data_IF_832196265123
#
_entry.id   IF_832196265123
#
_cell.length_a   1.000
_cell.length_b   1.000
_cell.length_c   1.000
_cell.angle_alpha   90.00
_cell.angle_beta   90.00
_cell.angle_gamma   90.00
#
_symmetry.space_group_name_H-M   'P 1'
#
loop_
_entity.id
_entity.type
_entity.pdbx_description
1 polymer ?
#
# COMPACT_ATOMS: atom_id res chain seq x y z
N UNK A 1 30.11 -17.74 -9.70
CA UNK A 1 30.12 -16.50 -10.10
C UNK A 1 28.89 -15.89 -10.59
N UNK A 2 27.90 -16.50 -10.65
CA UNK A 2 26.68 -16.73 -10.72
C UNK A 2 25.47 -16.41 -9.29
N UNK A 3 25.90 -16.76 -7.93
CA UNK A 3 25.79 -16.48 -7.16
C UNK A 3 25.89 -15.15 -6.66
N UNK A 4 26.62 -14.48 -7.17
CA UNK A 4 27.61 -13.07 -6.39
C UNK A 4 26.98 -12.20 -7.15
N UNK A 5 26.06 -12.36 -8.44
CA UNK A 5 25.50 -11.93 -9.17
C UNK A 5 23.77 -11.27 -8.79
N UNK A 6 22.92 -12.85 -8.38
CA UNK A 6 22.12 -12.48 -8.16
C UNK A 6 21.66 -11.45 -6.56
N UNK A 7 22.66 -11.84 -5.78
CA UNK A 7 22.88 -11.16 -4.32
C UNK A 7 23.56 -9.54 -4.73
N UNK A 8 23.83 -9.18 -5.55
CA UNK A 8 24.42 -7.94 -5.83
C UNK A 8 23.43 -7.12 -6.46
N UNK A 9 22.48 -8.39 -7.46
CA UNK A 9 21.23 -7.33 -8.12
C UNK A 9 20.15 -7.05 -7.75
N UNK A 10 19.89 -7.98 -6.65
CA UNK A 10 19.33 -7.85 -4.96
C UNK A 10 19.30 -6.81 -4.27
N UNK A 11 20.59 -6.69 -3.65
CA UNK A 11 21.11 -5.46 -2.94
C UNK A 11 21.05 -3.91 -3.85
N UNK A 12 20.72 -4.16 -4.82
CA UNK A 12 20.86 -3.39 -5.91
C UNK A 12 19.87 -2.03 -5.75
N UNK A 13 18.62 -3.41 -6.08
CA UNK A 13 17.34 -3.23 -6.19
C UNK A 13 16.95 -2.50 -5.00
N UNK A 14 16.82 -3.28 -3.28
CA UNK A 14 16.13 -2.73 -2.61
C UNK A 14 16.63 -1.23 -2.21
N UNK A 15 18.13 -0.72 -2.85
CA UNK A 15 18.95 0.08 -2.41
C UNK A 15 18.31 1.67 -3.46
N UNK A 16 17.46 1.41 -4.49
CA UNK A 16 16.69 1.92 -5.80
C UNK A 16 15.14 2.41 -5.03
N UNK A 17 14.78 1.19 -4.37
CA UNK A 17 13.16 1.31 -4.18
C UNK A 17 12.55 2.71 -3.43
N UNK A 18 11.47 3.56 -3.85
CA UNK A 18 11.00 4.53 -3.05
C UNK A 18 9.46 4.24 -2.71
N UNK A 19 9.48 3.54 -1.71
CA UNK A 19 7.76 3.52 -1.47
C UNK A 19 7.14 4.27 -0.56
N UNK A 20 6.04 5.03 -0.83
CA UNK A 20 5.57 5.29 0.58
C UNK A 20 4.04 4.54 1.07
N UNK A 21 3.71 3.88 1.81
CA UNK A 21 2.76 2.70 2.12
C UNK A 21 1.79 3.28 2.95
N UNK A 22 0.76 3.92 3.09
CA UNK A 22 0.08 4.39 3.85
C UNK A 22 -1.13 3.70 4.35
N UNK A 23 -1.56 3.41 5.50
CA UNK A 23 -2.69 2.89 6.49
C UNK A 23 -3.99 2.81 5.41
N UNK A 24 -3.88 4.66 6.14
CA UNK A 24 -5.58 4.85 5.61
C UNK A 24 -5.78 6.37 4.58
N UNK A 25 -6.56 6.79 3.95
CA UNK A 25 -6.75 7.76 3.47
C UNK A 25 -7.22 8.95 4.31
N UNK A 26 -8.10 8.49 5.37
CA UNK A 26 -8.66 9.78 5.73
C UNK A 26 -8.64 9.07 7.63
N UNK A 27 -8.33 9.93 8.62
CA UNK A 27 -8.82 9.86 9.76
C UNK A 27 -9.78 10.56 9.94
N UNK A 28 -10.97 10.19 11.30
CA UNK A 28 -12.46 10.73 11.61
C UNK A 28 -12.15 12.32 11.54
N UNK A 29 -12.99 12.76 10.81
CA UNK A 29 -13.40 13.77 11.22
C UNK A 29 -12.71 14.72 10.66
N UNK A 30 -11.33 14.49 9.87
CA UNK A 30 -10.36 14.91 8.73
C UNK A 30 -11.10 14.73 6.87
N UNK A 31 -10.52 15.57 6.16
CA UNK A 31 -10.37 15.81 4.71
C UNK A 31 -9.78 14.67 4.18
N UNK A 32 -9.79 14.57 2.97
CA UNK A 32 -9.30 13.16 2.37
C UNK A 32 -7.97 13.44 2.68
N UNK A 33 -6.93 12.42 2.72
CA UNK A 33 -5.48 12.47 2.56
C UNK A 33 -4.83 13.46 3.42
N UNK A 34 -5.79 14.48 4.48
CA UNK A 34 -5.40 15.80 5.26
C UNK A 34 -4.23 15.27 6.20
N UNK A 35 -3.82 13.88 7.38
CA UNK A 35 -2.85 13.52 7.76
C UNK A 35 -1.93 13.44 7.72
N UNK A 36 -1.61 12.87 6.17
CA UNK A 36 -0.82 11.95 5.40
C UNK A 36 -0.22 13.30 4.34
N UNK A 37 -0.78 14.59 4.28
CA UNK A 37 -0.17 15.71 3.48
C UNK A 37 1.04 16.18 3.11
N UNK A 38 1.96 15.94 4.79
CA UNK A 38 2.93 16.18 4.85
C UNK A 38 3.88 15.34 4.53
N UNK A 39 3.54 14.17 5.01
CA UNK A 39 4.57 12.78 4.44
C UNK A 39 4.39 12.87 2.72
N UNK A 40 3.17 13.02 2.23
CA UNK A 40 3.23 12.94 0.71
C UNK A 40 4.53 13.69 0.12
N UNK A 41 3.79 15.17 0.64
CA UNK A 41 4.61 16.49 -0.03
C UNK A 41 6.06 16.23 0.17
N UNK A 42 6.32 15.74 1.15
CA UNK A 42 8.27 15.74 1.47
C UNK A 42 8.54 14.44 0.52
N UNK A 43 7.86 13.53 0.79
CA UNK A 43 8.22 12.25 -0.33
C UNK A 43 8.48 12.68 -1.50
N UNK A 44 7.52 13.54 -2.12
CA UNK A 44 7.14 14.40 -3.43
C UNK A 44 8.65 15.00 -3.68
N UNK A 45 9.07 15.17 -2.79
CA UNK A 45 10.61 16.15 -2.59
C UNK A 45 11.52 15.70 -2.95
N UNK A 46 11.62 14.50 -1.52
CA UNK A 46 12.83 14.20 -1.88
C UNK A 46 12.87 13.15 -3.18
N UNK A 47 12.21 12.68 -3.92
CA UNK A 47 11.96 12.09 -5.16
C UNK A 47 12.26 13.13 -6.19
N UNK A 48 12.60 14.26 -5.86
CA UNK A 48 12.77 14.92 -7.04
C UNK A 48 11.33 15.48 -7.98
N UNK A 49 10.21 14.91 -7.54
CA UNK A 49 8.95 15.46 -8.49
C UNK A 49 8.74 16.86 -8.84
N UNK A 50 8.28 16.90 -9.85
CA UNK A 50 8.07 18.70 -10.00
C UNK A 50 6.10 18.52 -10.53
N UNK A 51 6.26 20.02 -10.44
CA UNK A 51 4.90 20.27 -11.10
C UNK A 51 3.98 19.60 -12.05
N UNK A 52 4.97 19.73 -13.02
CA UNK A 52 4.75 18.92 -14.45
C UNK A 52 5.37 17.34 -14.58
N UNK A 53 5.77 16.88 -13.34
CA UNK A 53 5.96 15.41 -13.32
C UNK A 53 4.43 14.48 -13.69
N UNK A 54 4.42 13.41 -14.50
CA UNK A 54 3.69 12.87 -14.73
C UNK A 54 3.44 12.01 -13.50
N UNK A 55 2.12 12.28 -13.01
CA UNK A 55 1.46 11.00 -11.70
C UNK A 55 0.74 10.25 -12.43
N UNK A 56 0.63 9.09 -12.91
CA UNK A 56 -0.45 8.24 -12.97
C UNK A 56 -1.16 7.31 -11.98
N UNK A 57 -2.45 7.69 -11.76
CA UNK A 57 -3.26 7.66 -10.47
C UNK A 57 -3.39 5.59 -11.06
N UNK A 58 -3.85 5.02 -10.29
CA UNK A 58 -4.52 4.00 -10.29
C UNK A 58 -6.00 3.24 -9.35
N UNK A 59 -7.62 4.21 -10.16
CA UNK A 59 -8.43 3.56 -9.03
C UNK A 59 -9.06 2.88 -8.94
N UNK A 60 -8.43 1.71 -9.59
CA UNK A 60 -9.68 0.04 -9.50
C UNK A 60 -10.17 -0.09 -8.12
N UNK A 61 -9.49 0.18 -7.56
CA UNK A 61 -10.10 -0.17 -5.54
C UNK A 61 -11.41 0.35 -5.18
N UNK A 62 -11.65 1.81 -5.97
CA UNK A 62 -12.55 3.01 -5.57
C UNK A 62 -14.20 2.26 -6.54
N UNK A 63 -14.49 1.06 -5.99
CA UNK A 63 -15.57 0.80 -6.65
C UNK A 63 -17.21 1.70 -6.44
N UNK A 64 -17.20 2.36 -5.65
CA UNK A 64 -18.59 2.99 -5.07
C UNK A 64 -17.56 4.29 -4.53
N UNK A 65 -17.51 5.03 -5.23
CA UNK A 65 -17.22 6.79 -4.52
C UNK A 65 -17.90 7.72 -5.00
N UNK A 66 -18.51 8.34 -4.10
CA UNK A 66 -19.00 9.81 -4.13
C UNK A 66 -20.44 9.06 -4.89
N UNK A 67 -20.71 7.98 -4.52
CA UNK A 67 -21.83 7.72 -4.71
C UNK A 67 -22.39 7.24 -6.27
N UNK A 68 -21.26 6.94 -7.09
CA UNK A 68 -21.17 6.67 -8.39
C UNK A 68 -20.84 5.16 -7.97
N UNK A 69 -21.36 3.79 -8.79
CA UNK A 69 -21.05 2.78 -9.18
C UNK A 69 -19.51 2.54 -9.94
N UNK A 70 -19.08 0.90 -10.12
CA UNK A 70 -18.31 0.69 -11.17
C UNK A 70 -18.91 0.82 -12.81
N UNK A 71 -18.26 1.75 -13.54
CA UNK A 71 -17.29 2.15 -13.45
C UNK A 71 -17.22 3.87 -13.68
N UNK A 72 -18.13 4.32 -13.56
CA UNK A 72 -18.32 6.10 -13.67
C UNK A 72 -17.59 6.72 -12.20
N UNK A 73 -17.46 5.26 -10.72
CA UNK A 73 -17.09 5.62 -9.69
C UNK A 73 -15.36 6.09 -10.27
N UNK A 74 -14.56 5.93 -11.13
CA UNK A 74 -13.31 6.18 -11.18
C UNK A 74 -12.77 7.45 -11.93
N UNK A 75 -13.66 8.45 -12.54
CA UNK A 75 -13.69 9.53 -12.63
C UNK A 75 -14.25 10.20 -11.17
N UNK A 76 -14.73 10.27 -10.60
CA UNK A 76 -14.86 10.48 -8.92
C UNK A 76 -13.83 10.17 -8.17
N UNK A 77 -13.29 9.12 -7.94
CA UNK A 77 -11.92 8.88 -7.70
C UNK A 77 -10.81 9.55 -7.90
N UNK A 78 -10.40 9.78 -9.28
CA UNK A 78 -9.84 10.68 -9.94
C UNK A 78 -9.18 12.30 -9.37
N UNK A 79 -10.84 12.66 -9.75
CA UNK A 79 -11.32 13.52 -8.77
C UNK A 79 -11.35 14.25 -7.77
N UNK A 80 -11.05 13.35 -6.55
CA UNK A 80 -10.90 13.59 -5.16
C UNK A 80 -9.79 13.59 -5.24
N UNK A 81 -8.43 12.70 -5.51
CA UNK A 81 -7.58 12.18 -5.38
C UNK A 81 -6.53 13.68 -6.25
N UNK A 82 -6.70 13.88 -8.06
CA UNK A 82 -6.17 15.17 -8.14
C UNK A 82 -6.73 16.31 -7.74
N UNK A 83 -7.59 16.72 -7.15
CA UNK A 83 -7.74 17.81 -6.20
C UNK A 83 -7.06 18.30 -5.08
N UNK A 84 -6.85 17.11 -4.46
CA UNK A 84 -5.06 17.13 -3.37
C UNK A 84 -4.34 17.36 -3.62
N UNK A 85 -3.57 16.25 -4.85
CA UNK A 85 -2.19 16.92 -5.30
C UNK A 85 -2.58 18.18 -6.33
N UNK A 86 -3.37 18.67 -6.69
CA UNK A 86 -3.53 20.05 -7.39
C UNK A 86 -2.99 21.30 -6.21
N UNK A 87 -4.12 20.70 -5.44
CA UNK A 87 -4.07 22.06 -4.07
C UNK A 87 -3.20 22.28 -3.70
N UNK A 88 -2.31 20.87 -3.13
CA UNK A 88 -1.89 20.91 -1.92
C UNK A 88 -0.27 21.07 -2.43
N UNK A 89 0.17 20.07 -3.44
CA UNK A 89 1.31 19.58 -3.83
C UNK A 89 1.74 20.44 -5.27
N UNK A 90 0.27 21.12 -6.12
CA UNK A 90 0.88 22.01 -6.94
C UNK A 90 1.27 21.25 -8.49
N UNK A 91 0.73 19.60 -8.30
CA UNK A 91 1.31 18.81 -9.21
C UNK A 91 0.15 18.87 -10.42
N UNK A 92 0.21 19.61 -11.62
CA UNK A 92 -0.36 19.69 -12.65
C UNK A 92 -0.77 18.58 -13.98
N UNK A 93 0.47 17.77 -13.91
CA UNK A 93 0.19 16.80 -14.69
C UNK A 93 -0.24 15.22 -14.13
N UNK A 94 -1.68 15.24 -13.99
CA UNK A 94 -2.13 14.00 -12.54
C UNK A 94 -3.01 13.13 -13.57
N UNK A 95 -3.07 12.11 -14.02
CA UNK A 95 -4.17 11.36 -14.90
C UNK A 95 -4.29 10.37 -14.60
N UNK A 96 -5.14 9.35 -14.25
CA UNK A 96 -5.76 8.02 -13.93
C UNK A 96 -5.61 7.47 -15.48
N UNK A 97 -5.08 6.03 -15.12
CA UNK A 97 -4.85 5.26 -15.98
C UNK A 97 -6.48 4.67 -16.67
N UNK A 98 -7.45 4.40 -15.84
CA UNK A 98 -7.90 4.06 -16.82
C UNK A 98 -7.99 4.72 -17.88
N UNK A 99 -8.14 5.93 -18.08
CA UNK A 99 -8.53 6.79 -19.86
C UNK A 99 -7.07 6.43 -20.57
N UNK A 100 -6.27 5.64 -20.36
CA UNK A 100 -5.34 5.36 -21.39
C UNK A 100 -5.72 3.78 -22.12
N UNK A 101 -5.94 4.06 -22.94
CA UNK A 101 -5.98 2.98 -24.34
C UNK A 101 -4.64 1.80 -23.86
N UNK A 102 -3.72 1.85 -24.22
CA UNK A 102 -2.34 1.41 -23.22
C UNK A 102 -1.79 1.32 -22.23
N UNK A 103 -2.57 1.13 -21.14
CA UNK A 103 -2.45 1.39 -19.64
C UNK A 103 -1.41 1.05 -19.12
N UNK A 104 -0.44 -0.23 -19.61
CA UNK A 104 1.29 -0.67 -19.30
C UNK A 104 2.16 0.56 -19.56
N UNK A 105 1.91 1.23 -21.31
CA UNK A 105 2.53 1.97 -21.29
C UNK A 105 2.52 3.43 -20.46
N UNK A 106 1.37 3.63 -20.40
CA UNK A 106 1.61 4.89 -19.17
C UNK A 106 2.10 4.88 -18.01
N UNK A 107 2.25 3.42 -17.58
CA UNK A 107 2.72 3.66 -16.23
C UNK A 107 4.33 3.45 -16.05
N UNK A 108 4.48 2.88 -17.57
CA UNK A 108 6.20 2.59 -18.11
C UNK A 108 6.30 4.24 -18.26
N UNK A 109 5.48 4.86 -18.80
CA UNK A 109 5.90 6.63 -18.89
C UNK A 109 6.13 7.30 -17.61
N UNK A 110 5.41 6.94 -16.98
CA UNK A 110 5.34 7.59 -14.88
C UNK A 110 6.17 7.63 -14.23
N UNK A 111 6.56 9.30 -14.02
CA UNK A 111 7.44 9.35 -13.42
C UNK A 111 7.23 9.17 -11.27
N UNK A 112 5.63 9.36 -11.12
CA UNK A 112 5.21 8.64 -10.03
C UNK A 112 4.08 7.90 -9.93
N UNK A 113 3.36 6.59 -9.53
CA UNK A 113 2.83 5.51 -9.56
C UNK A 113 1.77 5.84 -8.20
N UNK A 114 0.57 6.21 -7.88
CA UNK A 114 -0.18 5.84 -7.07
C UNK A 114 -1.39 4.96 -7.23
N UNK A 115 -1.51 4.20 -6.05
CA UNK A 115 -2.41 3.34 -5.98
C UNK A 115 -3.48 3.70 -4.81
N UNK A 116 -4.61 3.73 -5.29
CA UNK A 116 -5.81 4.25 -4.39
C UNK A 116 -6.69 3.15 -3.48
N UNK A 117 -7.26 3.44 -2.70
CA UNK A 117 -7.61 2.34 -1.43
C UNK A 117 -9.09 1.90 -2.22
N UNK A 118 -9.66 1.23 -1.30
CA UNK A 118 -10.98 0.52 -1.65
C UNK A 118 -11.02 -0.76 -1.55
N UNK A 119 -11.74 -1.22 -2.65
CA UNK A 119 -11.74 -3.13 -2.59
C UNK A 119 -10.48 -3.41 -3.37
N UNK A 120 -9.47 -4.42 -2.54
CA UNK A 120 -8.39 -5.27 -3.09
C UNK A 120 -8.60 -6.11 -3.89
N UNK A 121 -9.47 -6.88 -3.82
CA UNK A 121 -10.21 -7.90 -4.51
C UNK A 121 -9.93 -7.33 -6.32
N UNK A 122 -10.79 -6.41 -6.10
CA UNK A 122 -11.57 -5.31 -7.95
C UNK A 122 -9.74 -5.13 -8.02
N UNK A 123 -9.57 -3.78 -7.15
CA UNK A 123 -7.95 -3.61 -7.50
C UNK A 123 -6.79 -4.61 -8.50
N UNK A 124 -6.88 -5.56 -7.48
CA UNK A 124 -6.01 -6.94 -8.04
C UNK A 124 -6.45 -6.96 -9.48
N UNK A 125 -7.87 -8.06 -9.58
CA UNK A 125 -8.39 -8.15 -10.54
C UNK A 125 -8.19 -7.67 -12.13
N UNK A 126 -8.27 -6.20 -11.27
CA UNK A 126 -8.13 -5.16 -12.78
C UNK A 126 -7.28 -4.62 -12.96
N UNK A 127 -5.75 -5.06 -11.77
CA UNK A 127 -4.67 -5.00 -12.62
C UNK A 127 -3.96 -6.38 -13.37
N UNK A 128 -4.64 -7.79 -13.08
CA UNK A 128 -4.11 -8.65 -13.29
C UNK A 128 -4.59 -8.62 -15.03
N UNK A 129 -5.88 -8.01 -15.18
CA UNK A 129 -6.51 -7.86 -16.13
C UNK A 129 -5.92 -6.91 -17.56
N UNK A 130 -5.29 -6.00 -17.01
CA UNK A 130 -4.50 -4.75 -17.49
C UNK A 130 -2.91 -5.06 -17.65
N UNK A 131 -2.32 -6.17 -17.51
CA UNK A 131 -0.94 -6.81 -17.19
C UNK A 131 -0.85 -5.35 -16.68
N UNK A 132 -0.99 -4.78 -15.36
CA UNK A 132 -0.19 -3.77 -14.70
C UNK A 132 0.80 -4.00 -13.48
N UNK A 133 0.41 -5.79 -13.13
CA UNK A 133 1.03 -6.07 -11.85
C UNK A 133 2.69 -5.87 -12.01
N UNK A 134 2.80 -6.33 -12.98
CA UNK A 134 4.78 -6.66 -13.85
C UNK A 134 4.91 -5.14 -14.32
N UNK A 135 4.16 -4.39 -14.91
CA UNK A 135 4.74 -3.18 -15.22
C UNK A 135 4.70 -2.25 -14.15
N UNK A 136 3.98 -1.88 -13.24
CA UNK A 136 4.17 -1.10 -11.50
C UNK A 136 5.66 -1.80 -10.89
N UNK A 137 5.18 -3.12 -11.09
CA UNK A 137 6.62 -3.81 -10.16
C UNK A 137 7.68 -3.40 -10.87
N UNK A 138 7.99 -3.53 -11.87
CA UNK A 138 9.42 -2.88 -12.99
C UNK A 138 9.77 -1.79 -12.60
N UNK A 139 8.85 -0.58 -12.52
CA UNK A 139 8.80 0.55 -12.16
C UNK A 139 9.25 0.70 -10.78
N UNK A 140 8.57 0.64 -10.19
CA UNK A 140 9.06 0.69 -8.60
C UNK A 140 10.56 -0.19 -8.24
N UNK A 141 10.69 -1.13 -8.78
CA UNK A 141 11.94 -1.75 -8.61
C UNK A 141 12.62 -0.74 -9.44
N UNK A 142 12.69 -0.31 -10.14
CA UNK A 142 13.83 0.69 -10.90
C UNK A 142 14.27 2.23 -9.91
N UNK A 143 12.98 2.69 -9.33
CA UNK A 143 13.29 3.73 -8.29
C UNK A 143 12.61 4.27 -9.00
N UNK A 144 11.65 4.20 -9.73
CA UNK A 144 10.12 5.12 -9.87
C UNK A 144 9.32 5.06 -8.43
N UNK A 145 8.84 6.02 -7.41
CA UNK A 145 8.22 6.70 -7.03
C UNK A 145 6.78 5.79 -6.57
N UNK A 146 6.56 4.80 -5.75
CA UNK A 146 4.88 4.43 -5.65
C UNK A 146 4.77 4.88 -4.39
N UNK A 147 3.63 5.44 -4.13
CA UNK A 147 2.30 5.88 -3.01
C UNK A 147 1.41 4.80 -3.32
N UNK A 148 0.92 4.38 -2.10
CA UNK A 148 -0.24 3.35 -1.64
C UNK A 148 -1.06 3.78 -0.79
N UNK A 149 -2.35 3.67 -0.42
CA UNK A 149 -2.95 3.69 1.20
C UNK A 149 -4.00 2.58 0.85
N UNK A 150 -4.27 1.77 2.04
CA UNK A 150 -5.35 1.04 2.40
C UNK A 150 -4.63 -0.36 1.25
N UNK A 151 -6.03 -0.45 0.07
CA UNK A 151 -5.72 -1.83 -0.99
C UNK A 151 -4.46 -1.71 -1.50
N UNK A 152 -3.99 -0.04 -2.16
CA UNK A 152 -2.74 0.34 -2.55
C UNK A 152 -1.38 0.01 -1.66
N UNK A 153 -1.55 -0.30 -0.30
CA UNK A 153 -0.66 -0.84 0.65
C UNK A 153 -0.35 -2.07 0.51
N UNK A 154 -1.75 -2.80 0.90
CA UNK A 154 -1.87 -3.90 0.64
C UNK A 154 -0.93 -4.94 -0.39
N UNK A 155 -1.56 -3.88 -1.80
CA UNK A 155 -1.03 -5.00 -3.38
C UNK A 155 1.07 -4.80 -3.18
N UNK A 156 0.99 -3.71 -1.99
CA UNK A 156 2.68 -4.20 -2.42
C UNK A 156 3.68 -5.08 -1.92
N UNK A 157 2.80 -5.94 -1.40
CA UNK A 157 2.87 -6.80 -0.34
C UNK A 157 3.23 -8.53 -1.46
N UNK A 158 3.60 -9.58 -1.04
CA UNK A 158 3.17 -10.62 -2.00
C UNK A 158 2.45 -10.95 -2.31
N UNK A 159 1.17 -10.82 -2.06
CA UNK A 159 -0.38 -11.34 -1.55
C UNK A 159 -1.52 -10.28 -1.35
N UNK A 160 -2.43 -10.61 -1.54
CA UNK A 160 -3.77 -9.52 -0.87
C UNK A 160 -3.82 -10.33 0.53
N UNK A 161 -3.61 -11.21 0.33
CA UNK A 161 -4.52 -12.45 1.76
C UNK A 161 -4.28 -11.98 2.94
N UNK A 162 -3.95 -10.49 3.46
CA UNK A 162 -4.12 -9.78 4.45
C UNK A 162 -4.72 -8.92 4.30
N UNK A 163 -5.93 -8.45 3.34
CA UNK A 163 -6.53 -7.37 3.14
C UNK A 163 -8.13 -7.83 3.92
N UNK A 164 -8.56 -6.80 4.68
CA UNK A 164 -9.87 -6.49 5.69
C UNK A 164 -11.05 -6.89 4.57
N UNK A 165 -11.19 -6.71 3.09
CA UNK A 165 -12.34 -6.56 2.16
C UNK A 165 -12.70 -7.79 1.94
N UNK A 166 -14.14 -7.63 1.39
CA UNK A 166 -14.75 -8.76 0.93
C UNK A 166 -14.32 -9.37 -0.51
N UNK A 167 -14.62 -10.36 -0.59
CA UNK A 167 -14.01 -10.77 -2.24
C UNK A 167 -15.81 -10.26 -3.06
N UNK A 168 -15.37 -9.49 -3.22
CA UNK A 168 -16.70 -9.20 -4.78
C UNK A 168 -16.44 -9.63 -6.14
N UNK A 169 -15.36 -9.87 -6.63
CA UNK A 169 -14.71 -10.50 -7.54
C UNK A 169 -13.81 -11.31 -7.64
N UNK A 170 -13.56 -12.59 -8.25
CA UNK A 170 -12.47 -13.31 -8.20
C UNK A 170 -11.04 -13.14 -8.69
N UNK A 171 -10.15 -12.28 -8.82
CA UNK A 171 -8.86 -12.14 -9.19
C UNK A 171 -8.43 -13.38 -10.13
N UNK A 172 -7.51 -13.27 -11.20
CA UNK A 172 -7.01 -14.45 -11.72
C UNK A 172 -6.06 -14.83 -10.75
N UNK A 173 -5.46 -14.55 -10.27
CA UNK A 173 -4.25 -14.38 -8.84
C UNK A 173 -4.28 -13.65 -7.46
N UNK A 174 -4.00 -14.32 -6.70
CA UNK A 174 -3.75 -13.47 -4.90
C UNK A 174 -2.49 -13.15 -5.27
N UNK A 175 -1.93 -13.38 -6.35
CA UNK A 175 0.00 -12.47 -6.03
C UNK A 175 -0.66 -11.39 -6.45
N UNK A 176 0.26 -10.48 -5.63
CA UNK A 176 0.47 -9.20 -6.18
C UNK A 176 1.58 -8.38 -6.39
N UNK A 177 2.37 -7.01 -6.36
CA UNK A 177 3.44 -6.19 -6.60
C UNK A 177 4.84 -6.88 -6.03
N UNK A 178 4.67 -7.34 -4.87
CA UNK A 178 5.57 -8.18 -4.26
C UNK A 178 7.27 -7.28 -4.41
N UNK A 179 6.47 -5.83 -3.54
CA UNK A 179 7.73 -4.90 -3.35
C UNK A 179 8.49 -4.67 -2.37
N UNK A 180 7.81 -5.29 -1.32
CA UNK A 180 8.18 -5.87 0.74
C UNK A 180 8.13 -7.55 0.69
N UNK A 181 8.70 -7.27 1.33
CA UNK A 181 8.72 -9.42 1.55
C UNK A 181 8.01 -9.68 2.92
N UNK A 182 7.08 -8.76 2.95
CA UNK A 182 6.17 -9.13 4.05
C UNK A 182 4.66 -8.67 3.51
N UNK A 183 3.57 -9.37 4.67
CA UNK A 183 1.95 -8.21 4.55
C UNK A 183 2.05 -7.31 5.22
N UNK A 184 1.23 -6.48 4.88
CA UNK A 184 0.24 -5.76 5.23
C UNK A 184 -0.75 -5.67 5.53
N UNK A 185 -1.49 -5.83 6.79
CA UNK A 185 -3.07 -5.26 7.20
C UNK A 185 -3.42 -4.13 7.05
N UNK A 186 -3.38 -3.18 6.52
CA UNK A 186 -4.13 -1.47 6.79
C UNK A 186 -5.33 -1.12 7.54
N UNK A 187 -5.47 -0.42 8.32
CA UNK A 187 -6.67 -0.24 8.95
C UNK A 187 -6.63 -1.24 10.20
N UNK A 188 -5.59 -1.30 10.75
CA UNK A 188 -5.53 -2.53 11.94
C UNK A 188 -6.18 -2.21 12.89
N UNK A 189 -6.93 -2.73 13.48
CA UNK A 189 -7.68 -2.51 14.54
C UNK A 189 -7.34 -3.20 15.63
N UNK A 190 -6.98 -2.59 16.81
CA UNK A 190 -7.06 -3.52 18.43
C UNK A 190 -7.91 -4.04 18.65
N UNK A 191 -8.50 -5.74 19.32
CA UNK A 191 -9.68 -5.84 19.98
C UNK A 191 -10.00 -4.56 21.02
N UNK A 192 -11.43 -4.37 21.37
CA UNK A 192 -11.62 -3.25 22.34
C UNK A 192 -12.21 -3.83 23.38
N UNK A 193 -11.74 -4.51 24.45
CA UNK A 193 -12.47 -4.77 25.41
C UNK A 193 -13.65 -4.47 26.03
N UNK A 194 -13.87 -3.06 25.95
CA UNK A 194 -14.95 -2.75 26.64
C UNK A 194 -16.35 -2.66 25.57
N UNK A 195 -15.93 -2.49 24.19
CA UNK A 195 -16.87 -3.69 23.40
C UNK A 195 -17.27 -4.66 23.45
N UNK A 196 -16.45 -5.62 23.42
CA UNK A 196 -16.67 -6.68 23.42
C UNK A 196 -17.32 -7.07 24.78
N UNK A 197 -17.35 -6.76 25.92
CA UNK A 197 -18.37 -6.30 26.98
C UNK A 197 -19.74 -5.88 26.69
N UNK A 198 -19.79 -5.02 26.11
CA UNK A 198 -20.69 -4.21 25.74
C UNK A 198 -22.16 -5.38 25.13
N UNK A 199 -21.07 -5.50 24.08
CA UNK A 199 -21.90 -6.20 22.90
C UNK A 199 -22.20 -7.85 23.09
N UNK A 200 -21.44 -8.42 23.86
CA UNK A 200 -21.50 -10.00 24.56
C UNK A 200 -21.13 -10.57 23.08
N UNK A 201 -20.21 -9.91 22.59
CA UNK A 201 -19.92 -10.42 21.46
C UNK A 201 -18.77 -11.69 21.27
N UNK A 202 -19.01 -12.72 21.27
CA UNK A 202 -17.89 -13.49 21.07
C UNK A 202 -17.40 -14.08 19.46
N UNK A 203 -17.47 -12.18 18.74
CA UNK A 203 -16.42 -12.48 17.32
C UNK A 203 -15.18 -12.07 17.40
N UNK A 204 -15.21 -12.79 15.86
CA UNK A 204 -13.47 -13.08 16.20
C UNK A 204 -12.82 -11.45 15.62
N UNK A 205 -11.43 -11.27 15.93
CA UNK A 205 -10.89 -10.23 15.85
C UNK A 205 -10.15 -9.80 14.78
N UNK A 206 -9.61 -8.69 14.52
CA UNK A 206 -8.48 -8.62 13.31
C UNK A 206 -6.91 -9.66 13.87
N UNK A 207 -7.02 -9.79 14.57
CA UNK A 207 -5.67 -10.85 15.32
C UNK A 207 -5.47 -11.93 14.92
N UNK A 208 -7.22 -12.54 15.40
CA UNK A 208 -8.24 -13.55 15.06
C UNK A 208 -7.86 -14.49 13.64
N UNK A 209 -7.74 -13.15 12.75
CA UNK A 209 -7.96 -13.78 11.17
C UNK A 209 -5.87 -13.56 10.88
N UNK A 210 -5.61 -12.95 11.47
CA UNK A 210 -3.82 -12.55 11.12
C UNK A 210 -3.42 -14.14 11.42
N UNK A 211 -3.99 -14.23 12.34
CA UNK A 211 -3.53 -15.90 13.52
C UNK A 211 -3.67 -16.88 12.48
N UNK A 212 -4.87 -16.88 11.60
CA UNK A 212 -5.18 -17.96 10.75
C UNK A 212 -4.51 -17.97 9.37
N UNK A 213 -3.94 -16.65 9.09
CA UNK A 213 -2.75 -16.61 7.92
C UNK A 213 -1.53 -17.03 8.14
N UNK A 214 -1.60 -16.77 9.67
CA UNK A 214 0.27 -16.66 10.01
C UNK A 214 0.01 -18.38 10.32
N UNK A 215 -0.83 -19.32 11.13
CA UNK A 215 -0.78 -20.36 11.24
C UNK A 215 -0.63 -21.55 9.42
N UNK A 216 -1.11 -20.97 8.35
CA UNK A 216 -0.86 -21.13 7.14
C UNK A 216 0.79 -20.98 6.54
N UNK A 217 0.60 -19.87 6.68
CA UNK A 217 1.95 -19.42 5.96
C UNK A 217 3.07 -18.71 7.21
N UNK A 218 3.23 -19.93 7.93
CA UNK A 218 4.57 -20.06 9.05
C UNK A 218 5.58 -18.80 8.94
N UNK A 219 6.17 -18.78 7.15
CA UNK A 219 7.39 -18.04 6.96
C UNK A 219 6.77 -16.52 6.93
N UNK A 220 5.87 -16.14 7.01
CA UNK A 220 5.73 -14.50 6.88
C UNK A 220 5.78 -14.07 7.74
N UNK A 221 6.08 -12.71 8.03
CA UNK A 221 5.42 -11.86 8.91
C UNK A 221 4.21 -10.81 8.57
N UNK A 222 3.52 -10.20 9.36
CA UNK A 222 2.30 -9.78 8.87
C UNK A 222 2.80 -8.05 9.84
N UNK A 223 2.88 -7.26 9.47
CA UNK A 223 2.51 -5.88 9.36
C UNK A 223 1.22 -5.29 9.84
N UNK A 224 0.62 -5.03 10.88
CA UNK A 224 -0.65 -4.41 11.68
C UNK A 224 -0.44 -3.11 11.51
N UNK A 225 -0.71 -2.22 10.27
CA UNK A 225 -0.51 -0.15 10.22
C UNK A 225 -1.81 -0.06 10.72
N UNK A 226 -1.59 0.43 12.27
CA UNK A 226 -3.10 1.78 12.55
C UNK A 226 -3.50 2.18 11.85
N UNK A 227 -4.77 3.20 11.84
CA UNK A 227 -4.75 4.28 11.09
C UNK A 227 -3.84 5.42 11.41
N UNK A 228 -3.64 6.51 10.60
CA UNK A 228 -2.33 7.80 11.20
C UNK A 228 -1.10 6.72 11.19
N UNK A 229 -0.84 5.75 10.12
CA UNK A 229 0.90 5.38 10.03
C UNK A 229 1.12 5.23 8.89
N UNK A 230 2.02 5.06 8.54
CA UNK A 230 2.95 4.54 7.05
C UNK A 230 4.15 3.83 6.99
N UNK A 231 4.52 3.19 6.10
CA UNK A 231 5.86 2.96 5.89
C UNK A 231 6.67 3.90 5.00
N UNK A 232 7.73 4.09 5.16
CA UNK A 232 8.28 4.86 3.92
C UNK A 232 9.76 4.26 3.50
N UNK A 233 9.90 3.73 2.36
CA UNK A 233 11.30 3.09 2.08
C UNK A 233 12.02 4.23 0.91
N UNK A 234 13.11 4.11 1.51
CA UNK A 234 14.06 4.67 0.92
C UNK A 234 15.77 4.31 0.64
N UNK A 235 16.47 4.87 -0.13
CA UNK A 235 17.45 4.22 -0.37
C UNK A 235 17.99 2.97 0.75
N UNK A 236 17.15 1.56 0.64
CA UNK A 236 17.66 0.10 1.22
C UNK A 236 17.35 0.40 2.84
N UNK A 237 16.39 1.44 3.05
CA UNK A 237 15.81 1.60 4.15
C UNK A 237 14.57 1.59 4.83
N UNK A 238 13.52 1.56 5.87
CA UNK A 238 12.24 1.32 6.16
C UNK A 238 11.98 1.90 7.41
N UNK A 239 11.39 3.27 7.40
CA UNK A 239 11.05 3.80 8.52
C UNK A 239 9.58 3.90 8.95
N UNK A 240 9.22 3.09 9.78
CA UNK A 240 7.77 3.60 10.39
C UNK A 240 7.21 5.10 10.57
N UNK A 241 6.37 5.90 9.99
CA UNK A 241 5.90 7.25 10.35
C UNK A 241 4.39 7.36 11.02
N UNK A 242 4.00 8.13 11.44
CA UNK A 242 2.80 8.54 11.86
C UNK A 242 2.91 9.25 13.18
N UNK A 243 1.21 8.72 13.73
CA UNK A 243 0.77 9.09 15.38
C UNK A 243 0.74 7.94 16.30
N UNK A 244 0.63 7.03 15.63
CA UNK A 244 0.12 5.80 16.14
C UNK A 244 1.60 4.40 16.27
N UNK A 245 1.30 3.82 16.77
CA UNK A 245 2.36 2.46 16.77
C UNK A 245 2.06 1.04 15.80
N UNK A 246 2.81 0.63 15.10
CA UNK A 246 2.27 -0.46 14.07
C UNK A 246 2.73 -1.60 15.15
N UNK A 247 1.83 -3.07 14.77
CA UNK A 247 1.78 -4.15 15.29
C UNK A 247 2.79 -5.37 14.48
N UNK A 248 4.16 -6.27 14.42
CA UNK A 248 4.61 -6.58 13.91
C UNK A 248 4.14 -7.95 14.49
N UNK A 249 3.49 -9.34 13.53
CA UNK A 249 3.14 -10.25 14.12
C UNK A 249 4.23 -11.50 13.05
N UNK A 250 4.13 -12.81 13.65
CA UNK A 250 4.63 -13.92 13.16
C UNK A 250 4.20 -15.09 13.81
N UNK A 251 4.20 -16.41 13.26
CA UNK A 251 4.04 -17.54 13.66
C UNK A 251 4.45 -17.93 14.90
N UNK A 252 3.72 -18.38 15.92
CA UNK A 252 4.95 -18.70 17.32
C UNK A 252 5.38 -18.13 17.97
N UNK A 253 5.74 -16.60 18.22
CA UNK A 253 6.23 -15.23 18.31
C UNK A 253 4.66 -14.34 18.88
N UNK A 254 5.53 -13.92 20.27
CA UNK A 254 4.97 -12.62 20.78
C UNK A 254 4.79 -11.53 19.78
N UNK A 255 3.38 -11.04 19.48
CA UNK A 255 3.88 -9.61 18.45
C UNK A 255 3.91 -8.65 19.26
N UNK A 256 4.68 -7.92 18.14
CA UNK A 256 5.41 -7.05 18.71
C UNK A 256 4.99 -5.53 18.33
N UNK A 257 5.14 -4.32 19.36
CA UNK A 257 4.74 -3.29 19.16
C UNK A 257 5.64 -2.76 18.59
N UNK A 258 5.60 -1.93 18.00
CA UNK A 258 6.57 -0.49 17.34
C UNK A 258 6.58 0.83 17.40
N UNK A 259 7.28 1.23 18.03
CA UNK A 259 6.96 2.99 18.59
C UNK A 259 7.05 3.80 17.14
N UNK A 260 6.24 4.86 16.50
CA UNK A 260 6.38 5.84 15.66
C UNK A 260 7.64 6.13 15.22
N UNK A 261 8.14 6.88 14.32
CA UNK A 261 9.32 7.16 13.71
C UNK A 261 10.71 6.25 14.20
N UNK A 262 10.15 4.58 14.33
CA UNK A 262 11.62 3.66 14.03
C UNK A 262 11.86 3.00 12.88
N UNK A 263 12.95 3.44 13.01
CA UNK A 263 13.97 2.11 11.72
C UNK A 263 12.94 0.61 12.09
N UNK A 264 12.31 0.30 11.07
CA UNK A 264 12.15 -0.65 10.86
C UNK A 264 12.92 -1.91 9.75
N UNK A 265 13.62 -1.04 9.39
CA UNK A 265 14.42 -1.78 7.87
C UNK A 265 14.69 -3.26 8.10
N UNK A 266 15.09 -3.46 9.21
CA UNK A 266 15.00 -5.32 9.72
C UNK A 266 13.98 -5.82 8.93
N UNK A 267 12.55 -5.40 8.53
CA UNK A 267 11.78 -5.77 8.00
C UNK A 267 11.78 -6.39 6.12
N UNK A 268 13.18 -5.56 5.38
CA UNK A 268 13.46 -5.79 4.32
C UNK A 268 13.94 -6.75 3.99
N UNK A 269 14.55 -7.41 5.12
CA UNK A 269 15.95 -8.32 5.08
C UNK A 269 15.00 -9.56 4.82
N UNK A 270 13.97 -10.06 4.68
CA UNK A 270 13.43 -11.45 4.80
C UNK A 270 13.81 -12.78 5.78
N UNK A 271 13.24 -12.64 6.72
CA UNK A 271 13.92 -13.39 7.66
C UNK A 271 15.24 -13.87 8.42
N UNK A 272 15.04 -12.76 9.52
CA UNK A 272 16.18 -13.11 10.25
C UNK A 272 15.78 -14.70 10.90
N UNK A 273 16.57 -15.59 10.79
CA UNK A 273 16.95 -16.74 11.14
C UNK A 273 16.44 -17.30 12.32
#
# INVERSE_FOLDING_TARGET
MIFLIIFASTIIIEKTMRLLLISNSTNFGETYLAWACNQIEFFCLQNNLKKDSRIVFVPFAGVNIAGKAYPESYDAYEARVQKVFFEKFGFENFTSVHHFEDKVKAVKEADCIIVGGGNTFHLVAEMHKYGLMDAIRERALAGVPYIGWSAGSNVACPTLCTTNDMPIVQPASFKTLNLVPFQINPHYLDPHPEIDKMIKHGGETRQDRINEYLAVNQQMVVVGLREATSLWVTDGKMMLKGGKKMIVMQYGKEAVEIEPNTDVTFLLGGQQA
#
